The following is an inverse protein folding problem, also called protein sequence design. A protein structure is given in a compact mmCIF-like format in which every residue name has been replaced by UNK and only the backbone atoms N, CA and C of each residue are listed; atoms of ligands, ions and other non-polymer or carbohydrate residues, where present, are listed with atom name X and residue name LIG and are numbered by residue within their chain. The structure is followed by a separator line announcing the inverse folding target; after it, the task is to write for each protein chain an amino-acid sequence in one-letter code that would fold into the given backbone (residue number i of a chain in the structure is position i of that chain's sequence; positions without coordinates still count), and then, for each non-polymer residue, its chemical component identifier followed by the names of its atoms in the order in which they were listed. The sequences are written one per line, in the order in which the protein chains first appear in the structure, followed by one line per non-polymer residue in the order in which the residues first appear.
data_IF_558726831554
#
_entry.id   IF_558726831554
#
_cell.length_a   1.000
_cell.length_b   1.000
_cell.length_c   1.000
_cell.angle_alpha   90.00
_cell.angle_beta   90.00
_cell.angle_gamma   90.00
#
_symmetry.space_group_name_H-M   'P 1'
#
loop_
_entity.id
_entity.type
_entity.pdbx_description
1 polymer ?
#
# COMPACT_ATOMS: atom_id res chain seq x y z
N UNK A 1 22.27 21.32 -9.52
CA UNK A 1 23.72 20.32 -9.00
C UNK A 1 23.37 19.16 -8.33
N UNK A 2 23.75 17.87 -8.73
CA UNK A 2 23.97 16.62 -8.35
C UNK A 2 25.01 16.13 -7.37
N UNK A 3 24.91 16.43 -6.01
CA UNK A 3 26.17 15.84 -4.82
C UNK A 3 26.43 14.41 -4.56
N UNK A 4 27.69 14.01 -5.12
CA UNK A 4 28.11 12.58 -4.94
C UNK A 4 28.91 12.36 -3.50
N UNK A 5 28.39 11.57 -2.75
CA UNK A 5 29.33 11.39 -1.39
C UNK A 5 29.89 10.08 -1.82
N UNK A 6 31.15 9.42 -1.90
CA UNK A 6 31.48 8.28 -1.61
C UNK A 6 32.74 8.23 -1.60
N UNK A 7 33.69 7.62 -0.94
CA UNK A 7 34.95 7.71 -0.45
C UNK A 7 35.77 7.02 -1.66
N UNK A 8 35.27 5.58 -2.87
CA UNK A 8 36.09 5.10 -3.53
C UNK A 8 35.83 6.26 -4.97
N UNK A 9 37.10 7.06 -4.84
CA UNK A 9 37.39 7.36 -6.20
C UNK A 9 37.03 7.11 -7.84
N UNK A 10 36.64 6.03 -7.84
CA UNK A 10 36.33 5.00 -9.38
C UNK A 10 35.19 5.74 -9.33
N UNK A 11 34.62 4.84 -8.60
CA UNK A 11 32.96 5.48 -8.22
C UNK A 11 32.68 6.93 -8.70
N UNK A 12 33.15 7.40 -7.88
CA UNK A 12 33.05 9.24 -7.73
C UNK A 12 32.85 9.76 -9.13
N UNK A 13 34.08 9.45 -10.16
CA UNK A 13 34.62 9.45 -11.28
C UNK A 13 33.69 9.68 -12.69
N UNK A 14 33.06 7.69 -12.16
CA UNK A 14 32.85 6.76 -12.78
C UNK A 14 31.03 7.48 -12.76
N UNK A 15 30.71 7.96 -11.83
CA UNK A 15 28.72 9.05 -11.65
C UNK A 15 29.15 10.24 -12.06
N UNK A 16 30.75 10.71 -12.03
CA UNK A 16 30.29 11.98 -12.44
C UNK A 16 30.38 11.89 -13.91
N UNK A 17 31.02 11.07 -14.77
CA UNK A 17 31.50 10.93 -15.97
C UNK A 17 29.96 11.24 -16.47
N UNK A 18 29.28 9.65 -16.33
CA UNK A 18 27.64 9.50 -16.36
C UNK A 18 26.74 10.70 -16.42
N UNK A 19 26.66 11.33 -15.10
CA UNK A 19 25.60 12.11 -14.86
C UNK A 19 25.98 13.52 -15.83
N UNK A 20 27.31 13.84 -16.19
CA UNK A 20 27.86 15.05 -16.45
C UNK A 20 27.04 14.87 -18.16
N UNK A 21 27.40 13.61 -18.88
CA UNK A 21 26.69 13.06 -19.90
C UNK A 21 25.97 13.40 -20.16
N UNK A 22 24.78 13.28 -18.84
CA UNK A 22 23.22 13.33 -18.69
C UNK A 22 22.98 15.14 -18.83
N UNK A 23 23.75 16.04 -18.84
CA UNK A 23 23.92 17.59 -18.85
C UNK A 23 23.64 17.62 -17.43
N UNK A 24 23.88 16.99 -16.47
CA UNK A 24 23.54 17.46 -15.18
C UNK A 24 25.17 18.03 -14.46
N UNK A 25 24.28 18.96 -13.91
CA UNK A 25 25.68 19.79 -12.60
C UNK A 25 25.89 18.54 -11.86
N UNK A 26 27.55 18.52 -11.99
CA UNK A 26 27.75 17.78 -10.52
C UNK A 26 29.30 18.03 -9.88
N UNK A 27 28.90 17.86 -8.32
CA UNK A 27 29.91 17.97 -7.42
C UNK A 27 30.26 16.42 -7.08
N UNK A 28 31.71 16.05 -6.46
CA UNK A 28 31.68 14.99 -5.70
C UNK A 28 32.80 14.63 -4.79
N UNK A 29 32.75 14.29 -3.51
CA UNK A 29 33.22 14.81 -2.48
C UNK A 29 33.72 13.14 -1.70
N UNK A 30 34.68 13.06 -0.95
CA UNK A 30 35.52 11.48 -0.66
C UNK A 30 34.46 11.12 0.77
N UNK A 31 33.64 12.23 1.25
CA UNK A 31 33.18 12.04 2.80
C UNK A 31 32.25 13.32 3.23
N UNK A 32 31.75 12.63 4.59
CA UNK A 32 30.87 13.36 5.54
C UNK A 32 31.56 14.85 5.64
N UNK A 33 32.79 15.01 5.93
CA UNK A 33 32.95 16.36 6.32
C UNK A 33 32.78 17.67 5.23
N UNK A 34 33.51 16.81 3.62
CA UNK A 34 33.10 17.90 3.16
C UNK A 34 31.78 18.19 2.50
N UNK A 35 30.84 16.66 2.60
CA UNK A 35 29.74 17.01 2.48
C UNK A 35 28.69 18.13 3.19
N UNK A 36 28.84 18.14 4.78
CA UNK A 36 28.48 18.81 4.57
C UNK A 36 28.74 20.37 4.94
N UNK A 37 29.54 20.87 4.56
CA UNK A 37 29.75 22.28 4.17
C UNK A 37 29.76 22.64 2.78
N UNK A 38 29.08 21.56 1.88
CA UNK A 38 28.57 22.03 0.67
C UNK A 38 27.31 22.20 0.72
N UNK A 39 26.18 21.27 1.69
CA UNK A 39 25.09 21.16 2.13
C UNK A 39 25.00 22.32 2.61
N UNK A 40 25.29 23.10 3.32
CA UNK A 40 25.15 24.14 3.96
C UNK A 40 25.54 25.44 3.29
N UNK A 41 26.37 25.45 2.32
CA UNK A 41 26.66 26.23 1.77
C UNK A 41 25.89 26.52 0.30
N UNK A 42 25.60 25.28 -0.06
CA UNK A 42 24.83 25.40 -1.44
C UNK A 42 23.98 24.19 -1.45
N UNK A 43 22.83 24.26 -1.78
CA UNK A 43 21.27 23.78 -1.88
C UNK A 43 21.61 22.59 -3.11
N UNK A 44 21.74 21.42 -2.81
CA UNK A 44 21.75 20.32 -4.28
C UNK A 44 20.57 20.51 -4.46
N UNK A 45 20.64 19.73 -5.69
CA UNK A 45 18.79 19.08 -6.07
C UNK A 45 19.08 18.16 -5.55
N UNK A 46 19.62 16.77 -5.37
CA UNK A 46 19.57 15.50 -5.33
C UNK A 46 21.40 15.09 -5.22
N UNK A 47 20.69 14.67 -3.80
CA UNK A 47 22.47 13.47 -3.22
C UNK A 47 22.27 12.36 -3.64
N UNK A 48 23.16 11.67 -4.28
CA UNK A 48 23.87 10.33 -4.24
C UNK A 48 24.83 10.15 -2.93
N UNK A 49 24.55 9.27 -2.11
CA UNK A 49 25.22 8.97 -0.88
C UNK A 49 26.02 7.53 -0.85
N UNK A 50 27.05 7.49 -0.65
CA UNK A 50 27.35 5.97 0.04
C UNK A 50 26.76 5.84 1.63
N UNK A 51 26.90 4.30 1.71
CA UNK A 51 26.48 4.07 3.19
C UNK A 51 27.87 3.85 4.20
N UNK A 52 28.87 3.57 3.31
CA UNK A 52 30.14 3.46 4.16
C UNK A 52 31.10 4.47 3.88
N UNK A 53 31.82 4.94 4.76
CA UNK A 53 33.36 5.69 4.22
C UNK A 53 34.76 5.47 4.92
N UNK A 54 34.44 4.38 6.15
CA UNK A 54 35.43 3.90 6.34
C UNK A 54 35.60 2.39 5.95
N UNK A 55 36.55 1.35 6.61
CA UNK A 55 36.66 -0.23 6.43
C UNK A 55 35.73 -0.97 7.50
N UNK A 56 34.95 0.07 8.03
CA UNK A 56 34.12 -0.66 9.06
C UNK A 56 32.22 -0.75 8.24
N UNK A 57 31.85 -1.73 8.09
CA UNK A 57 30.60 -2.32 6.78
C UNK A 57 29.31 -1.65 7.87
N UNK A 58 29.61 -1.20 8.89
CA UNK A 58 28.61 -1.14 9.90
C UNK A 58 27.28 -0.42 9.11
N UNK A 59 27.23 0.81 8.53
CA UNK A 59 26.46 1.89 7.50
C UNK A 59 26.11 2.62 8.12
N UNK A 60 26.56 2.87 9.65
CA UNK A 60 26.30 3.62 10.16
C UNK A 60 26.69 5.32 10.66
N UNK A 61 27.87 5.31 10.00
CA UNK A 61 27.77 6.36 8.99
C UNK A 61 26.86 7.17 8.17
N UNK A 62 27.13 6.67 7.05
CA UNK A 62 25.80 7.19 5.87
C UNK A 62 24.49 7.62 7.04
N UNK A 63 24.54 6.75 7.59
CA UNK A 63 22.82 7.23 8.47
C UNK A 63 23.29 8.27 9.29
N UNK A 64 24.35 8.55 10.12
CA UNK A 64 24.60 10.04 10.79
C UNK A 64 24.42 10.80 9.75
N UNK A 65 24.96 10.76 8.67
CA UNK A 65 24.86 11.94 7.67
C UNK A 65 23.78 11.97 6.65
N UNK A 66 23.17 11.19 6.87
CA UNK A 66 21.86 11.53 6.32
C UNK A 66 20.98 11.88 7.21
N UNK A 67 21.25 11.91 8.62
CA UNK A 67 20.20 12.80 9.53
C UNK A 67 20.85 13.92 9.75
N UNK A 68 22.14 13.91 9.74
CA UNK A 68 22.43 15.58 9.81
C UNK A 68 22.05 16.24 7.81
N UNK A 69 22.18 15.80 7.24
CA UNK A 69 21.76 16.17 5.66
C UNK A 69 20.08 16.72 5.95
N UNK A 70 19.69 15.89 6.28
CA UNK A 70 17.95 15.97 6.64
C UNK A 70 17.72 17.04 7.53
N UNK A 71 18.83 17.29 8.19
CA UNK A 71 18.59 18.41 9.53
C UNK A 71 18.44 19.82 9.01
N UNK A 72 19.49 19.89 8.04
CA UNK A 72 19.77 21.42 6.61
C UNK A 72 19.01 21.53 6.17
N UNK A 73 18.75 20.47 5.26
CA UNK A 73 17.86 20.13 3.85
C UNK A 73 16.76 19.17 3.82
N UNK A 74 16.14 19.52 4.57
CA UNK A 74 14.97 18.02 4.79
C UNK A 74 14.45 17.98 3.67
N UNK A 75 13.88 19.07 2.29
CA UNK A 75 13.41 18.71 1.07
C UNK A 75 14.39 18.16 -0.29
N UNK A 76 15.71 17.56 0.66
CA UNK A 76 16.89 17.38 -0.63
C UNK A 76 16.69 15.96 -0.61
N UNK A 77 15.72 15.36 -1.40
CA UNK A 77 16.09 13.86 -1.84
C UNK A 77 17.40 13.18 -2.05
N UNK A 78 17.90 12.36 -0.96
CA UNK A 78 18.74 11.33 -0.97
C UNK A 78 18.85 10.24 -1.21
N UNK A 79 19.60 9.42 -2.47
CA UNK A 79 19.55 8.45 -2.87
C UNK A 79 21.01 7.80 -2.43
N UNK A 80 20.37 6.42 -1.79
CA UNK A 80 21.68 5.71 -1.14
C UNK A 80 22.27 4.87 -1.64
N UNK A 81 23.70 4.92 -1.76
CA UNK A 81 24.37 3.69 -2.44
C UNK A 81 25.06 2.71 -1.15
N UNK A 82 24.56 1.19 -1.57
CA UNK A 82 24.90 0.40 -0.77
C UNK A 82 25.61 -0.96 -0.81
N UNK A 83 26.55 -1.42 -0.50
CA UNK A 83 26.92 -2.94 -0.94
C UNK A 83 25.99 -4.45 -0.66
N UNK A 84 26.06 -5.40 -1.41
CA UNK A 84 25.44 -6.76 -1.40
C UNK A 84 25.38 -6.88 0.21
N UNK A 85 24.37 -7.09 0.54
CA UNK A 85 24.41 -8.00 1.91
C UNK A 85 24.03 -6.64 3.22
N UNK A 86 23.68 -5.31 3.27
CA UNK A 86 23.11 -4.41 4.13
C UNK A 86 21.99 -4.17 3.71
N UNK A 87 21.06 -4.71 3.28
CA UNK A 87 19.74 -4.27 3.49
C UNK A 87 19.06 -3.84 4.54
N UNK A 88 19.77 -4.30 5.89
CA UNK A 88 18.71 -3.44 7.09
C UNK A 88 19.41 -2.47 7.02
N UNK A 89 20.47 -1.58 6.50
CA UNK A 89 21.21 -0.39 6.91
C UNK A 89 20.00 0.84 5.53
N UNK A 90 19.69 -0.21 4.15
CA UNK A 90 19.09 0.68 3.06
C UNK A 90 17.32 1.01 4.34
N UNK A 91 16.88 -0.22 4.96
CA UNK A 91 16.11 0.15 5.59
C UNK A 91 15.90 1.27 6.43
N UNK A 92 16.76 1.36 7.25
CA UNK A 92 17.17 2.22 8.59
C UNK A 92 17.03 3.68 7.81
N UNK A 93 17.90 3.47 6.70
CA UNK A 93 18.39 4.65 5.51
C UNK A 93 17.15 5.42 5.03
N UNK A 94 15.96 4.71 4.70
CA UNK A 94 14.68 4.97 4.52
C UNK A 94 13.57 5.24 5.81
N UNK A 95 13.65 4.61 6.32
CA UNK A 95 13.23 5.27 8.05
C UNK A 95 13.92 6.77 8.56
N UNK A 96 14.98 6.92 7.99
CA UNK A 96 15.67 8.14 7.94
C UNK A 96 15.11 9.01 7.18
N UNK A 97 14.73 9.40 6.27
CA UNK A 97 14.09 10.45 5.39
C UNK A 97 14.90 10.29 3.97
N UNK A 98 15.41 9.23 3.79
CA UNK A 98 16.14 8.77 1.99
C UNK A 98 14.96 8.86 1.38
N UNK A 99 15.40 9.54 -0.17
CA UNK A 99 14.15 8.80 -0.96
C UNK A 99 14.08 7.86 -1.66
N UNK A 100 15.73 7.21 -1.79
CA UNK A 100 15.65 5.55 -2.50
C UNK A 100 16.83 5.08 -2.18
N UNK A 101 17.28 3.92 -2.37
CA UNK A 101 18.68 3.29 -2.18
C UNK A 101 18.97 2.64 -3.83
N UNK A 102 19.78 2.19 -3.84
CA UNK A 102 20.50 1.70 -4.87
C UNK A 102 21.69 0.24 -4.39
N UNK A 103 22.15 -1.22 -5.09
CA UNK A 103 22.87 -1.75 -4.71
C UNK A 103 23.96 -1.54 -5.39
N UNK A 104 25.13 -1.86 -5.28
CA UNK A 104 26.36 -1.97 -5.98
C UNK A 104 26.90 -3.02 -6.23
N UNK A 105 26.61 -3.05 -7.65
CA UNK A 105 26.99 -3.08 -8.77
C UNK A 105 25.41 -2.52 -9.05
N UNK A 106 25.48 -1.39 -9.34
CA UNK A 106 23.86 -0.66 -9.82
C UNK A 106 23.95 -1.21 -11.69
N UNK A 107 22.68 -0.88 -11.94
CA UNK A 107 22.17 -0.66 -13.48
C UNK A 107 21.89 0.63 -13.96
N UNK A 108 23.28 0.95 -14.82
CA UNK A 108 23.26 2.64 -14.72
C UNK A 108 21.78 3.35 -15.35
N UNK A 109 20.76 2.55 -16.07
CA UNK A 109 19.37 3.25 -16.64
C UNK A 109 18.48 3.22 -15.51
N UNK A 110 18.67 1.89 -14.61
CA UNK A 110 17.69 2.35 -13.67
C UNK A 110 18.40 3.35 -12.66
N UNK A 111 19.75 3.50 -12.27
CA UNK A 111 20.09 4.64 -11.20
C UNK A 111 19.64 6.07 -12.38
N UNK A 112 19.84 6.29 -13.25
CA UNK A 112 18.83 7.41 -13.91
C UNK A 112 17.67 7.25 -13.88
N UNK A 113 16.73 6.64 -13.44
CA UNK A 113 15.46 6.62 -13.39
C UNK A 113 15.18 7.00 -12.23
N UNK A 114 15.95 6.79 -11.56
CA UNK A 114 15.92 7.00 -9.85
C UNK A 114 16.01 8.71 -9.99
N UNK A 115 17.34 8.74 -10.65
CA UNK A 115 17.57 9.97 -10.31
C UNK A 115 16.52 11.42 -11.04
N UNK A 116 16.29 10.65 -12.22
CA UNK A 116 14.94 11.58 -13.32
C UNK A 116 14.16 11.72 -11.88
N UNK A 117 13.14 10.66 -11.39
CA UNK A 117 12.09 10.66 -10.55
C UNK A 117 12.36 11.56 -9.01
N UNK A 118 13.35 11.50 -8.64
CA UNK A 118 13.95 12.65 -7.83
C UNK A 118 13.52 13.55 -8.20
N UNK A 119 14.32 13.92 -8.87
CA UNK A 119 14.43 15.64 -9.51
C UNK A 119 13.26 16.15 -9.56
N UNK A 120 12.28 15.34 -10.79
CA UNK A 120 10.63 15.78 -11.08
C UNK A 120 10.14 15.86 -9.66
N UNK A 121 9.81 15.08 -8.89
CA UNK A 121 9.24 15.19 -7.54
C UNK A 121 9.90 16.84 -6.82
N UNK A 122 11.14 16.92 -6.86
CA UNK A 122 11.31 17.86 -5.68
C UNK A 122 11.55 19.05 -6.80
N UNK A 123 11.11 19.47 -7.63
CA UNK A 123 10.94 20.45 -8.60
C UNK A 123 9.50 20.62 -8.74
N UNK A 124 8.84 19.95 -8.36
CA UNK A 124 7.35 20.23 -8.29
C UNK A 124 6.75 20.59 -6.87
N UNK A 125 7.16 20.39 -5.77
CA UNK A 125 7.30 20.83 -4.79
C UNK A 125 7.34 22.34 -4.56
N UNK A 126 8.43 22.63 -5.15
CA UNK A 126 8.59 24.26 -5.34
C UNK A 126 7.78 25.08 -6.21
N UNK A 127 6.75 24.40 -6.72
CA UNK A 127 6.03 25.29 -7.97
C UNK A 127 4.43 24.95 -6.71
N UNK A 128 4.47 23.96 -5.88
CA UNK A 128 2.83 23.74 -5.64
C UNK A 128 2.80 24.18 -3.70
N UNK A 129 3.17 25.92 -3.57
CA UNK A 129 2.82 26.21 -2.58
C UNK A 129 1.55 27.56 -2.88
N UNK A 130 0.76 27.14 -3.54
CA UNK A 130 -0.72 27.51 -4.70
C UNK A 130 -1.95 26.78 -4.04
N UNK A 131 -2.77 27.29 -3.62
CA UNK A 131 -4.28 26.39 -3.06
C UNK A 131 -4.60 25.58 -4.55
N UNK A 132 -4.82 24.92 -4.26
CA UNK A 132 -5.43 23.54 -5.45
C UNK A 132 -6.79 24.36 -6.30
N UNK A 133 -7.08 25.25 -7.04
CA UNK A 133 -8.29 25.11 -7.39
C UNK A 133 -8.78 23.68 -8.31
N UNK A 134 -9.50 23.25 -8.14
CA UNK A 134 -10.37 22.58 -8.95
C UNK A 134 -9.76 22.58 -10.71
N UNK A 135 -9.38 23.45 -11.10
CA UNK A 135 -9.67 23.65 -12.58
C UNK A 135 -8.22 23.39 -13.17
N UNK A 136 -7.42 22.48 -12.78
CA UNK A 136 -5.85 21.92 -12.80
C UNK A 136 -5.66 20.65 -14.05
N UNK A 137 -6.64 20.31 -14.21
CA UNK A 137 -7.04 18.78 -15.22
C UNK A 137 -6.50 17.82 -14.62
N UNK A 138 -6.63 17.43 -13.59
CA UNK A 138 -6.43 16.51 -12.53
C UNK A 138 -7.40 15.62 -12.78
N UNK A 139 -7.78 14.27 -13.58
CA UNK A 139 -8.71 13.29 -13.35
C UNK A 139 -8.88 12.70 -12.26
N UNK A 140 -10.29 13.14 -11.48
CA UNK A 140 -10.01 11.97 -10.47
C UNK A 140 -12.44 11.71 -10.69
N UNK A 141 -12.68 12.02 -11.51
CA UNK A 141 -13.88 11.53 -11.84
C UNK A 141 -14.97 10.53 -11.12
N UNK A 142 -14.04 9.18 -10.82
CA UNK A 142 -14.21 8.18 -9.99
C UNK A 142 -14.27 8.26 -8.73
N UNK A 143 -13.14 9.09 -8.10
CA UNK A 143 -13.48 9.54 -6.59
C UNK A 143 -13.93 10.28 -5.93
N UNK A 144 -14.51 10.13 -5.34
CA UNK A 144 -15.79 11.00 -4.14
C UNK A 144 -15.66 11.14 -2.91
N UNK A 145 -15.35 12.69 -2.76
CA UNK A 145 -14.86 13.06 -1.34
C UNK A 145 -13.97 14.31 -1.55
N UNK A 146 -14.11 14.74 -0.12
CA UNK A 146 -13.51 16.37 -0.02
C UNK A 146 -12.56 16.26 1.61
N UNK A 147 -12.94 15.52 2.00
CA UNK A 147 -11.99 15.08 3.31
C UNK A 147 -10.50 15.54 3.37
N UNK A 148 -9.82 16.32 4.03
CA UNK A 148 -8.45 16.48 3.79
C UNK A 148 -7.35 15.52 3.69
N UNK A 149 -7.60 14.43 4.30
CA UNK A 149 -7.02 13.16 4.42
C UNK A 149 -7.18 12.39 2.86
N UNK A 150 -8.24 12.57 2.12
CA UNK A 150 -8.12 12.56 1.03
C UNK A 150 -7.34 13.09 0.42
N UNK A 151 -8.14 14.23 0.21
CA UNK A 151 -7.38 15.55 -0.46
C UNK A 151 -5.76 15.33 -0.74
N UNK A 152 -5.43 15.03 0.76
CA UNK A 152 -3.83 14.97 0.64
C UNK A 152 -3.17 13.81 -0.07
N UNK A 153 -4.03 12.59 -0.19
CA UNK A 153 -3.86 11.40 -0.88
C UNK A 153 -3.66 11.89 -2.30
N UNK A 154 -4.88 12.52 -2.52
CA UNK A 154 -5.06 13.02 -4.35
C UNK A 154 -4.10 14.06 -4.49
N UNK A 155 -2.97 14.83 -3.58
CA UNK A 155 -2.33 16.11 -4.05
C UNK A 155 -0.91 14.88 -4.36
N UNK A 156 -0.49 14.06 -3.39
CA UNK A 156 0.42 13.24 -3.75
C UNK A 156 0.58 12.46 -5.04
N UNK A 157 -0.94 11.96 -5.12
CA UNK A 157 -1.27 11.32 -6.86
C UNK A 157 -0.85 12.25 -7.89
N UNK A 158 -1.46 13.24 -8.26
CA UNK A 158 -1.25 14.26 -9.05
C UNK A 158 0.31 14.58 -9.44
N UNK A 159 1.51 14.56 -8.39
CA UNK A 159 2.55 14.76 -8.27
C UNK A 159 3.66 13.18 -8.68
N UNK A 160 3.04 12.61 -8.53
CA UNK A 160 3.68 10.99 -8.81
C UNK A 160 3.28 10.35 -10.27
N UNK A 161 1.71 10.89 -10.59
CA UNK A 161 1.28 10.12 -11.98
C UNK A 161 2.00 10.50 -12.71
N UNK A 162 2.90 11.83 -13.01
CA UNK A 162 3.66 12.25 -14.27
C UNK A 162 4.40 11.53 -14.31
N UNK A 163 5.28 10.61 -13.52
CA UNK A 163 6.35 9.91 -13.24
C UNK A 163 6.09 8.70 -13.58
N UNK A 164 6.98 8.00 -14.31
CA UNK A 164 7.42 6.23 -14.11
C UNK A 164 7.66 5.40 -12.74
N UNK A 165 7.54 5.78 -11.98
CA UNK A 165 7.88 5.47 -10.40
C UNK A 165 7.06 4.07 -10.17
N UNK A 166 7.15 3.49 -9.55
CA UNK A 166 6.71 2.27 -8.87
C UNK A 166 5.32 2.79 -7.56
N UNK A 167 4.39 2.31 -7.69
CA UNK A 167 3.54 2.84 -6.93
C UNK A 167 3.14 1.82 -5.71
N UNK A 168 2.83 1.78 -4.47
CA UNK A 168 2.18 1.04 -3.51
C UNK A 168 1.63 1.66 -3.19
N UNK A 169 0.00 0.95 -3.34
CA UNK A 169 -1.08 1.61 -2.35
C UNK A 169 -1.22 0.65 -1.22
N UNK A 170 -1.06 1.30 -0.35
CA UNK A 170 -1.92 0.24 0.67
C UNK A 170 -3.08 0.76 1.70
N UNK A 171 -3.58 0.34 2.51
CA UNK A 171 -4.98 0.90 3.18
C UNK A 171 -5.91 -0.89 3.46
N UNK A 172 -6.77 -0.42 4.16
CA UNK A 172 -7.97 -1.41 4.83
C UNK A 172 -8.58 -1.97 3.36
N UNK A 173 -9.20 -3.23 3.58
CA UNK A 173 -9.94 -3.93 2.21
C UNK A 173 -11.18 -2.89 2.06
N UNK A 174 -11.77 -2.43 0.69
CA UNK A 174 -12.75 -1.55 0.65
C UNK A 174 -12.59 -0.37 0.40
N UNK A 175 -11.65 0.48 0.47
CA UNK A 175 -11.31 1.99 0.76
C UNK A 175 -10.79 2.43 -0.56
N UNK A 176 -11.02 1.55 -1.37
CA UNK A 176 -11.29 2.29 -2.84
C UNK A 176 -9.38 2.28 -3.30
N UNK A 177 -8.99 1.22 -3.21
CA UNK A 177 -7.41 1.65 -3.86
C UNK A 177 -7.61 0.75 -5.55
N UNK A 178 -8.24 0.42 -6.06
CA UNK A 178 -8.44 0.44 -7.37
C UNK A 178 -8.75 1.76 -7.91
N UNK A 179 -9.67 2.44 -7.58
CA UNK A 179 -10.19 3.55 -7.93
C UNK A 179 -8.71 4.78 -8.18
N UNK A 180 -7.53 4.58 -6.93
CA UNK A 180 -6.79 5.62 -6.55
C UNK A 180 -5.99 5.15 -7.46
N UNK A 181 -5.46 3.58 -8.03
CA UNK A 181 -4.68 2.86 -9.14
C UNK A 181 -4.99 3.64 -10.62
N UNK A 182 -6.25 3.54 -10.72
CA UNK A 182 -6.82 3.82 -12.01
C UNK A 182 -6.40 5.33 -12.04
N UNK A 183 -6.80 6.34 -10.68
CA UNK A 183 -6.62 7.94 -11.49
C UNK A 183 -4.94 7.57 -11.19
N UNK A 184 -4.28 7.10 -10.68
CA UNK A 184 -2.32 7.28 -11.04
C UNK A 184 -2.37 7.19 -12.41
N UNK A 185 -3.10 5.97 -13.20
CA UNK A 185 -2.64 5.58 -15.08
C UNK A 185 -3.07 7.06 -15.28
N UNK A 186 -4.81 7.18 -15.42
CA UNK A 186 -5.41 8.30 -16.37
C UNK A 186 -4.49 9.72 -16.01
N UNK A 187 -3.86 9.97 -14.61
CA UNK A 187 -2.94 11.23 -14.97
C UNK A 187 -1.31 11.17 -15.44
N UNK A 188 -1.26 10.09 -15.43
CA UNK A 188 0.47 9.49 -16.47
C UNK A 188 0.45 9.55 -18.18
N UNK A 189 1.39 9.73 -18.62
CA UNK A 189 2.46 10.13 -19.34
C UNK A 189 1.01 8.97 -20.30
N UNK A 190 0.65 7.81 -19.87
CA UNK A 190 0.12 6.24 -20.35
C UNK A 190 -0.88 6.35 -20.11
N UNK A 191 -1.90 7.70 -20.00
CA UNK A 191 -2.91 7.66 -20.01
C UNK A 191 -3.96 7.04 -20.86
N UNK A 192 -3.14 6.90 -22.26
CA UNK A 192 -4.04 6.32 -23.46
C UNK A 192 -3.39 4.97 -24.22
N UNK A 193 -2.82 4.25 -22.95
CA UNK A 193 -2.17 3.37 -23.04
C UNK A 193 -2.60 2.13 -22.02
N UNK A 194 -2.49 0.81 -22.90
CA UNK A 194 -3.76 -0.59 -21.72
C UNK A 194 -3.25 -0.46 -19.84
N UNK A 195 -4.27 -0.16 -19.35
CA UNK A 195 -4.46 -0.01 -18.04
C UNK A 195 -5.02 -1.63 -17.67
N UNK A 196 -4.33 -2.57 -17.44
CA UNK A 196 -4.07 -4.07 -17.11
C UNK A 196 -4.26 -4.47 -15.58
N UNK A 197 -5.44 -4.36 -14.85
CA UNK A 197 -5.50 -4.97 -13.94
C UNK A 197 -5.69 -6.51 -13.24
N UNK A 198 -4.75 -6.27 -12.09
CA UNK A 198 -4.75 -7.99 -11.79
C UNK A 198 -4.64 -8.29 -10.46
N UNK A 199 -6.24 -8.80 -9.91
CA UNK A 199 -6.31 -9.58 -8.70
C UNK A 199 -5.91 -10.88 -8.39
N UNK A 200 -4.48 -10.42 -7.47
CA UNK A 200 -3.36 -11.60 -7.42
C UNK A 200 -4.08 -12.81 -6.27
N UNK A 201 -4.19 -12.36 -5.39
CA UNK A 201 -5.49 -13.31 -4.54
C UNK A 201 -6.54 -14.09 -5.27
N UNK A 202 -6.99 -13.64 -6.52
CA UNK A 202 -7.74 -14.65 -7.09
C UNK A 202 -7.28 -15.57 -8.20
N UNK A 203 -5.99 -15.32 -8.32
CA UNK A 203 -5.06 -16.52 -9.16
C UNK A 203 -4.05 -17.62 -8.26
N UNK A 204 -4.82 -18.80 -8.61
CA UNK A 204 -4.32 -20.14 -7.82
C UNK A 204 -2.57 -20.04 -8.41
N UNK A 205 -2.19 -21.04 -7.47
CA UNK A 205 -0.80 -20.68 -7.53
C UNK A 205 -0.20 -21.75 -8.96
N UNK A 206 -0.89 -22.44 -9.27
CA UNK A 206 -1.14 -23.20 -10.43
C UNK A 206 -1.19 -22.47 -11.90
N UNK A 207 -2.14 -21.52 -11.67
CA UNK A 207 -2.56 -20.90 -12.90
C UNK A 207 -2.09 -19.49 -13.27
N UNK A 208 -0.81 -19.10 -12.20
CA UNK A 208 -0.39 -17.94 -12.10
C UNK A 208 0.55 -17.63 -13.24
N UNK A 209 1.15 -18.51 -13.75
CA UNK A 209 2.08 -18.38 -14.73
C UNK A 209 1.26 -17.96 -15.81
N UNK A 210 0.27 -18.77 -16.02
CA UNK A 210 -0.14 -18.87 -17.95
C UNK A 210 -1.18 -17.52 -17.20
N UNK A 211 -1.68 -17.15 -16.61
CA UNK A 211 -2.44 -15.80 -16.31
C UNK A 211 -1.06 -14.84 -16.94
N UNK A 212 -0.13 -14.80 -15.81
CA UNK A 212 0.95 -13.61 -15.91
C UNK A 212 1.29 -13.10 -17.60
N UNK A 213 2.15 -14.62 -17.68
CA UNK A 213 3.20 -14.97 -18.74
C UNK A 213 2.48 -15.17 -20.13
N UNK A 214 1.27 -15.97 -19.87
CA UNK A 214 0.32 -16.40 -21.12
C UNK A 214 1.34 -17.99 -21.31
N UNK A 215 0.65 -19.16 -22.40
CA UNK A 215 1.06 -19.72 -22.65
C UNK A 215 0.80 -20.37 -24.21
N UNK A 216 1.27 -21.17 -24.99
CA UNK A 216 1.44 -21.92 -26.06
C UNK A 216 0.41 -22.87 -26.07
N UNK A 217 -0.54 -23.47 -26.96
CA UNK A 217 -0.97 -24.38 -27.29
C UNK A 217 0.34 -25.66 -27.21
N UNK A 218 -0.30 -26.74 -26.19
CA UNK A 218 0.52 -27.44 -25.88
C UNK A 218 1.38 -27.56 -24.37
N UNK A 219 1.59 -26.26 -24.21
CA UNK A 219 2.38 -25.96 -23.15
C UNK A 219 2.13 -26.86 -21.39
N UNK A 220 1.21 -27.27 -21.55
CA UNK A 220 0.56 -28.47 -20.51
C UNK A 220 -0.80 -28.82 -21.03
N UNK A 221 -1.34 -29.82 -20.11
CA UNK A 221 -2.26 -30.92 -20.41
C UNK A 221 -3.50 -29.99 -20.80
N UNK A 222 -4.31 -29.05 -20.17
CA UNK A 222 -5.41 -28.39 -20.44
C UNK A 222 -5.02 -27.15 -21.72
N UNK A 223 -3.78 -27.19 -22.41
CA UNK A 223 -3.19 -25.95 -22.90
C UNK A 223 -3.88 -26.26 -25.11
N UNK A 224 -5.01 -25.81 -24.77
CA UNK A 224 -6.25 -25.90 -26.37
C UNK A 224 -5.21 -25.19 -27.39
N UNK A 225 -4.97 -23.76 -26.74
CA UNK A 225 -4.81 -22.60 -27.75
C UNK A 225 -4.01 -21.83 -27.01
N UNK A 226 -3.39 -21.28 -27.70
CA UNK A 226 -2.38 -19.96 -27.53
C UNK A 226 -3.23 -19.10 -26.78
N UNK A 227 -2.40 -18.26 -25.71
CA UNK A 227 -3.16 -17.15 -24.21
C UNK A 227 -1.99 -16.48 -24.12
N UNK A 228 -2.40 -14.92 -24.74
CA UNK A 228 -1.72 -14.03 -24.58
C UNK A 228 -1.56 -13.69 -22.65
N UNK A 229 -0.50 -13.12 -22.32
CA UNK A 229 -0.24 -12.67 -20.83
C UNK A 229 -0.76 -11.54 -20.19
N UNK A 230 -0.91 -11.00 -19.32
CA UNK A 230 -1.06 -9.71 -18.43
C UNK A 230 -0.30 -8.91 -18.76
N UNK A 231 1.53 -9.00 -18.33
CA UNK A 231 2.34 -8.87 -19.01
C UNK A 231 2.28 -8.31 -20.13
N UNK A 232 2.21 -8.96 -21.35
CA UNK A 232 1.83 -8.88 -22.90
C UNK A 232 0.79 -7.66 -23.33
N UNK A 233 -0.36 -7.81 -21.85
CA UNK A 233 -1.38 -6.90 -22.33
C UNK A 233 -1.10 -5.46 -21.93
N UNK A 234 -0.08 -5.87 -20.94
CA UNK A 234 0.35 -4.76 -20.29
C UNK A 234 1.32 -3.14 -20.85
N UNK A 235 1.64 -4.11 -22.00
CA UNK A 235 2.58 -3.48 -22.79
C UNK A 235 2.84 -1.91 -23.33
N UNK A 236 3.83 -1.35 -22.97
CA UNK A 236 3.57 0.37 -22.98
C UNK A 236 2.92 1.23 -22.50
N UNK A 237 1.93 0.22 -21.05
CA UNK A 237 0.86 0.65 -20.51
C UNK A 237 1.19 0.89 -18.69
N UNK A 238 0.40 0.50 -18.19
CA UNK A 238 0.24 0.40 -16.83
C UNK A 238 -0.12 -1.20 -16.15
N UNK A 239 0.91 -1.95 -15.22
CA UNK A 239 -0.30 -3.03 -14.40
C UNK A 239 -0.73 -3.02 -13.71
N UNK A 240 -1.88 -2.83 -12.75
CA UNK A 240 -2.46 -2.90 -11.55
C UNK A 240 -2.28 -4.38 -11.27
N UNK A 241 -1.31 -4.35 -10.05
CA UNK A 241 -1.49 -5.59 -9.10
C UNK A 241 -2.17 -5.90 -7.68
N UNK A 242 -3.04 -5.98 -7.74
CA UNK A 242 -3.73 -6.00 -6.42
C UNK A 242 -3.61 -6.99 -5.80
N UNK A 243 -3.74 -7.18 -4.38
CA UNK A 243 -3.86 -7.66 -3.29
C UNK A 243 -2.29 -8.88 -3.54
N UNK A 244 -1.24 -8.02 -3.77
CA UNK A 244 0.22 -8.48 -3.90
C UNK A 244 0.75 -9.07 -2.51
N UNK A 245 0.06 -8.93 -1.48
CA UNK A 245 0.69 -9.63 -0.26
C UNK A 245 0.23 -11.48 0.26
N UNK A 246 -1.08 -11.57 -0.89
CA UNK A 246 -1.64 -12.65 -1.03
C UNK A 246 -0.74 -13.58 -2.16
N UNK A 247 0.19 -13.57 -2.84
CA UNK A 247 1.09 -14.23 -3.70
C UNK A 247 1.92 -14.94 -2.58
N UNK A 248 2.26 -16.47 -2.85
CA UNK A 248 3.16 -17.18 -2.48
C UNK A 248 4.33 -16.95 -2.80
N UNK A 249 5.67 -17.21 -1.84
CA UNK A 249 7.31 -16.76 -2.36
C UNK A 249 7.46 -17.66 -3.91
N UNK A 250 7.44 -18.26 -4.22
CA UNK A 250 7.97 -19.27 -5.74
C UNK A 250 7.03 -18.34 -6.70
N UNK A 251 5.22 -17.38 -6.77
CA UNK A 251 5.63 -16.38 -7.83
C UNK A 251 5.79 -14.98 -7.48
N UNK A 252 6.09 -14.96 -6.04
CA UNK A 252 6.85 -13.38 -6.04
C UNK A 252 8.55 -13.98 -6.57
N UNK A 253 9.25 -14.59 -6.89
CA UNK A 253 9.81 -14.70 -7.69
C UNK A 253 10.02 -14.47 -8.89
N UNK A 254 9.12 -15.42 -9.43
CA UNK A 254 8.88 -14.75 -10.76
C UNK A 254 8.86 -13.45 -11.36
N UNK A 255 8.31 -12.75 -10.52
CA UNK A 255 7.32 -11.69 -10.30
C UNK A 255 8.30 -10.41 -10.50
N UNK A 256 9.04 -11.08 -9.47
CA UNK A 256 10.84 -9.77 -9.44
C UNK A 256 11.49 -10.32 -10.46
N UNK A 257 11.93 -11.33 -11.01
CA UNK A 257 12.64 -11.20 -12.28
C UNK A 257 11.96 -10.43 -13.30
N UNK A 258 10.40 -10.37 -13.70
CA UNK A 258 10.07 -9.67 -14.97
C UNK A 258 9.98 -8.04 -14.52
N UNK A 259 9.90 -7.76 -13.08
CA UNK A 259 10.32 -6.30 -12.95
C UNK A 259 11.40 -6.18 -13.00
N UNK A 260 12.26 -6.70 -12.82
CA UNK A 260 13.72 -6.51 -12.61
C UNK A 260 14.49 -6.32 -14.23
N UNK A 261 14.27 -7.58 -14.72
CA UNK A 261 14.67 -7.20 -16.23
C UNK A 261 13.65 -6.91 -17.51
N UNK A 262 12.61 -6.23 -16.91
CA UNK A 262 11.74 -5.91 -17.87
C UNK A 262 11.36 -7.10 -18.87
N UNK A 263 11.63 -8.69 -18.75
CA UNK A 263 11.80 -9.43 -19.97
C UNK A 263 10.91 -10.72 -19.12
N UNK A 264 9.95 -11.24 -19.80
CA UNK A 264 8.95 -12.57 -19.59
C UNK A 264 9.17 -13.31 -20.80
N UNK A 265 9.02 -15.42 -20.28
CA UNK A 265 8.86 -16.23 -21.17
C UNK A 265 7.90 -16.87 -20.99
N UNK A 266 6.98 -16.80 -22.53
CA UNK A 266 5.65 -17.74 -22.65
C UNK A 266 6.11 -18.58 -21.82
N UNK A 267 5.05 -19.72 -21.26
CA UNK A 267 5.10 -20.75 -21.39
C UNK A 267 4.86 -21.58 -22.48
N UNK A 268 5.79 -22.48 -22.57
CA UNK A 268 5.85 -23.41 -23.61
C UNK A 268 6.73 -23.16 -25.05
N UNK A 269 7.36 -21.86 -24.65
CA UNK A 269 8.38 -20.58 -25.85
C UNK A 269 9.69 -20.64 -24.74
N UNK A 270 10.86 -20.38 -24.82
CA UNK A 270 12.07 -20.31 -24.33
C UNK A 270 12.57 -18.72 -24.81
N UNK A 271 11.74 -18.53 -25.86
CA UNK A 271 12.02 -17.24 -26.10
C UNK A 271 11.76 -16.08 -25.61
N UNK A 272 12.91 -15.06 -25.06
CA UNK A 272 12.56 -13.67 -23.68
C UNK A 272 11.80 -12.55 -24.63
N UNK A 273 10.79 -12.00 -23.85
CA UNK A 273 9.65 -11.26 -24.56
C UNK A 273 10.44 -9.73 -23.82
N UNK A 274 10.66 -8.91 -24.21
CA UNK A 274 10.44 -7.40 -23.90
C UNK A 274 8.87 -6.35 -23.59
N UNK A 275 9.42 -6.20 -21.98
CA UNK A 275 7.70 -5.55 -21.64
C UNK A 275 8.25 -4.21 -21.39
N UNK A 276 7.88 -3.08 -21.64
CA UNK A 276 7.96 -1.25 -20.66
C UNK A 276 6.69 -1.27 -20.16
N UNK A 277 6.36 -1.47 -19.01
CA UNK A 277 5.90 -1.55 -18.12
C UNK A 277 5.84 -0.60 -17.06
N UNK A 278 4.57 -0.12 -15.92
CA UNK A 278 4.51 1.10 -15.30
C UNK A 278 3.76 0.50 -14.34
N UNK A 279 4.36 -0.16 -13.27
CA UNK A 279 3.92 -0.84 -11.67
C UNK A 279 2.88 -0.10 -11.21
N UNK A 280 1.60 -0.18 -10.52
CA UNK A 280 0.82 -0.02 -9.76
C UNK A 280 0.47 -1.37 -8.68
N UNK A 281 1.00 -1.52 -7.10
CA UNK A 281 0.37 -2.64 -6.84
C UNK A 281 -0.29 -2.02 -5.63
N UNK A 282 -1.01 -2.49 -4.88
CA UNK A 282 -2.19 -2.72 -3.96
C UNK A 282 -1.98 -3.90 -2.81
N UNK A 283 -1.73 -3.84 -1.39
CA UNK A 283 -2.18 -4.49 -0.55
C UNK A 283 -2.95 -3.87 0.71
N UNK A 284 -3.62 -4.61 2.00
CA UNK A 284 -4.02 -4.84 3.12
C UNK A 284 -3.61 -4.87 3.59
N UNK A 285 -2.55 -5.99 3.56
CA UNK A 285 -1.59 -6.80 4.53
C UNK A 285 -0.03 -5.60 4.79
N UNK A 286 0.49 -5.89 6.06
CA UNK A 286 1.92 -5.68 6.14
C UNK A 286 2.85 -6.08 5.75
N UNK A 287 3.48 -5.30 4.43
CA UNK A 287 4.18 -6.54 3.20
C UNK A 287 5.88 -6.57 4.32
N UNK A 288 5.88 -5.20 5.34
CA UNK A 288 7.47 -5.04 5.92
C UNK A 288 7.32 -5.58 7.01
N UNK A 289 5.76 -6.58 7.88
CA UNK A 289 6.02 -7.27 8.99
C UNK A 289 6.04 -9.03 8.14
N UNK A 290 5.45 -9.02 6.76
CA UNK A 290 5.54 -10.44 6.32
C UNK A 290 6.96 -10.25 5.64
N UNK A 291 7.83 -9.69 5.32
CA UNK A 291 9.57 -9.56 5.18
C UNK A 291 10.03 -9.98 6.30
N UNK A 292 9.60 -9.52 7.36
CA UNK A 292 10.56 -10.00 8.77
C UNK A 292 10.15 -11.77 9.38
N UNK A 293 8.90 -11.84 8.79
CA UNK A 293 8.54 -13.01 9.06
C UNK A 293 8.79 -13.90 7.82
N UNK A 294 9.48 -14.09 6.52
CA UNK A 294 9.95 -14.36 5.95
C UNK A 294 8.77 -15.16 4.87
N UNK A 295 7.46 -14.64 4.75
CA UNK A 295 6.48 -14.87 3.89
C UNK A 295 6.28 -13.71 3.01
N UNK A 296 7.41 -12.51 2.80
CA UNK A 296 7.34 -11.96 1.95
C UNK A 296 8.87 -11.58 1.49
N UNK A 297 9.12 -11.29 0.07
CA UNK A 297 10.49 -11.37 0.24
C UNK A 297 11.19 -9.85 -0.09
N UNK A 298 12.26 -9.56 0.42
CA UNK A 298 12.54 -7.96 0.82
C UNK A 298 12.92 -7.38 -0.76
N UNK A 299 13.45 -8.30 -1.27
CA UNK A 299 14.05 -7.27 -3.12
C UNK A 299 12.87 -7.21 -3.80
N UNK A 300 11.43 -7.95 -3.98
CA UNK A 300 10.23 -7.74 -4.28
C UNK A 300 10.02 -6.56 -3.73
N UNK A 301 9.48 -6.71 -2.25
CA UNK A 301 9.21 -5.13 -1.32
C UNK A 301 9.65 -3.97 -2.25
N UNK A 302 11.15 -3.59 -2.11
CA UNK A 302 12.04 -2.89 -2.60
C UNK A 302 11.64 -2.84 -4.22
N UNK A 303 11.41 -3.63 -4.63
CA UNK A 303 11.31 -3.36 -6.03
C UNK A 303 9.67 -2.52 -6.78
N UNK A 304 8.56 -2.70 -5.76
CA UNK A 304 7.52 -2.63 -6.22
C UNK A 304 7.08 -1.35 -5.29
N UNK A 305 7.80 -0.97 -3.95
CA UNK A 305 7.88 0.33 -3.26
C UNK A 305 8.70 1.68 -3.09
N UNK A 306 8.57 2.29 -4.52
CA UNK A 306 9.22 3.46 -4.35
C UNK A 306 8.83 4.43 -3.63
N UNK A 307 7.34 4.34 -4.34
CA UNK A 307 6.63 5.73 -3.39
C UNK A 307 5.11 4.83 -2.63
N UNK A 308 4.71 5.17 -1.42
CA UNK A 308 4.21 4.46 -1.15
C UNK A 308 2.76 5.17 -0.53
N UNK A 309 1.69 4.85 -0.83
CA UNK A 309 0.79 6.15 -0.87
C UNK A 309 -0.59 4.93 0.28
N UNK A 310 -0.38 5.77 1.48
CA UNK A 310 -1.84 5.63 2.51
C UNK A 310 -3.11 5.62 1.94
N UNK A 311 -3.68 4.84 1.94
CA UNK A 311 -5.45 5.26 1.92
C UNK A 311 -6.31 5.09 3.28
N UNK A 312 -6.73 5.85 3.54
CA UNK A 312 -7.25 6.26 5.53
C UNK A 312 -8.73 5.23 4.66
N UNK A 313 -8.97 4.50 6.00
CA UNK A 313 -10.00 4.50 6.55
C UNK A 313 -11.15 5.23 6.18
N UNK A 314 -12.44 4.55 6.26
CA UNK A 314 -13.62 5.24 5.52
C UNK A 314 -13.94 5.89 6.90
N UNK A 315 -13.53 5.43 8.43
CA UNK A 315 -13.79 6.17 9.61
C UNK A 315 -13.11 7.39 9.87
N UNK A 316 -11.67 7.00 9.28
CA UNK A 316 -10.85 8.44 9.24
C UNK A 316 -11.36 9.60 8.33
N UNK A 317 -12.30 9.11 7.72
CA UNK A 317 -12.96 10.37 6.12
C UNK A 317 -14.17 10.50 6.69
N UNK A 318 -14.79 10.63 7.87
CA UNK A 318 -16.38 10.85 8.26
C UNK A 318 -17.00 11.76 6.96
N UNK A 319 -16.27 12.92 6.95
CA UNK A 319 -16.85 14.11 6.09
C UNK A 319 -17.38 13.31 4.52
N UNK A 320 -16.70 12.31 4.12
CA UNK A 320 -16.85 11.70 3.05
C UNK A 320 -18.43 10.55 2.38
N UNK A 321 -18.85 11.02 4.13
CA UNK A 321 -19.76 9.73 4.01
C UNK A 321 -20.86 10.19 3.06
N UNK A 322 -21.62 11.39 3.83
CA UNK A 322 -22.83 11.64 3.43
C UNK A 322 -22.88 11.95 1.85
N UNK A 323 -21.39 12.15 1.42
CA UNK A 323 -21.16 12.49 -0.24
C UNK A 323 -21.41 11.10 -1.27
N UNK A 324 -20.69 9.99 -0.71
CA UNK A 324 -20.51 8.50 -0.70
C UNK A 324 -22.28 7.57 -0.61
N UNK A 325 -23.26 8.25 0.36
CA UNK A 325 -24.40 7.49 0.17
C UNK A 325 -24.91 8.50 -0.86
N UNK A 326 -24.83 9.77 -1.14
CA UNK A 326 -25.85 10.23 -2.09
C UNK A 326 -25.38 9.74 -3.52
N UNK A 327 -24.69 9.73 -4.16
CA UNK A 327 -23.75 9.26 -5.24
C UNK A 327 -24.59 7.68 -5.11
N UNK A 328 -23.99 6.55 -4.13
CA UNK A 328 -24.67 4.70 -4.29
C UNK A 328 -25.76 5.46 -4.65
N UNK A 329 -26.76 5.94 -3.89
CA UNK A 329 -28.46 6.24 -3.67
C UNK A 329 -28.83 6.21 -5.32
N UNK A 330 -28.18 7.64 -5.77
CA UNK A 330 -28.30 8.29 -7.48
C UNK A 330 -28.15 7.26 -8.03
N UNK A 331 -26.98 6.34 -8.10
CA UNK A 331 -26.42 5.18 -9.33
C UNK A 331 -27.45 4.47 -9.42
N UNK A 332 -27.90 3.86 -7.94
CA UNK A 332 -28.60 2.61 -7.91
C UNK A 332 -30.51 2.77 -8.34
N UNK A 333 -30.70 4.46 -7.78
CA UNK A 333 -31.97 4.64 -8.34
C UNK A 333 -32.43 4.73 -10.20
N UNK A 334 -30.85 5.54 -10.60
CA UNK A 334 -30.99 5.08 -12.03
C UNK A 334 -30.56 3.84 -12.65
N UNK A 335 -29.67 2.68 -11.71
CA UNK A 335 -29.84 1.61 -12.78
C UNK A 335 -31.07 0.77 -12.40
N UNK A 336 -31.62 0.95 -11.63
CA UNK A 336 -32.60 -0.21 -11.82
C UNK A 336 -34.41 0.72 -11.87
N UNK A 337 -34.47 2.40 -12.32
CA UNK A 337 -35.66 2.97 -12.57
C UNK A 337 -35.77 3.16 -11.88
N UNK A 338 -35.69 3.49 -10.78
CA UNK A 338 -36.79 3.62 -9.06
C UNK A 338 -36.44 5.43 -8.90
N UNK A 339 -38.16 5.75 -8.04
CA UNK A 339 -37.14 7.51 -8.00
C UNK A 339 -36.27 7.56 -7.00
N UNK A 340 -36.13 8.95 -7.12
CA UNK A 340 -34.79 9.36 -6.62
C UNK A 340 -35.48 9.23 -4.75
N UNK A 341 -34.54 8.71 -3.94
CA UNK A 341 -34.70 8.83 -2.66
C UNK A 341 -33.86 10.48 -1.85
N UNK A 342 -34.62 10.58 -1.07
CA UNK A 342 -34.27 11.73 0.19
C UNK A 342 -33.95 10.73 1.27
N UNK A 343 -33.07 11.50 2.08
CA UNK A 343 -32.18 11.30 3.87
C UNK A 343 -32.81 12.43 4.61
N UNK A 344 -33.39 11.59 5.73
CA UNK A 344 -33.50 12.81 7.06
C UNK A 344 -32.16 12.48 7.43
N UNK A 345 -31.96 13.60 8.06
CA UNK A 345 -30.95 14.43 8.82
C UNK A 345 -30.52 13.39 10.07
N UNK A 346 -31.66 12.88 10.44
CA UNK A 346 -31.08 11.76 11.53
C UNK A 346 -30.28 10.51 10.56
N UNK A 347 -30.89 10.01 9.63
CA UNK A 347 -30.41 8.85 8.68
C UNK A 347 -28.98 9.47 8.63
N UNK A 348 -28.68 10.44 7.83
CA UNK A 348 -27.40 10.78 7.46
C UNK A 348 -26.13 11.19 8.68
N UNK A 349 -26.75 11.61 9.70
CA UNK A 349 -25.77 11.27 10.78
C UNK A 349 -25.81 9.76 11.81
N UNK A 350 -26.02 8.94 11.31
CA UNK A 350 -26.77 7.72 11.90
C UNK A 350 -25.57 7.10 10.99
N UNK A 351 -25.74 7.33 9.68
CA UNK A 351 -24.47 6.24 8.49
C UNK A 351 -23.39 7.35 9.43
N UNK A 352 -22.88 8.56 9.37
CA UNK A 352 -21.93 9.00 9.48
C UNK A 352 -21.00 8.74 10.76
N UNK A 353 -21.68 7.95 11.79
CA UNK A 353 -21.39 7.43 12.99
C UNK A 353 -20.75 5.94 12.88
N UNK A 354 -21.34 5.34 11.55
CA UNK A 354 -21.19 3.82 12.00
C UNK A 354 -19.31 3.73 11.68
N UNK A 355 -18.81 2.20 12.08
CA UNK A 355 -17.50 2.10 11.95
C UNK A 355 -16.85 1.87 11.03
N UNK A 356 -17.66 1.16 10.16
CA UNK A 356 -17.48 0.48 8.84
C UNK A 356 -15.97 -0.33 8.18
N UNK A 357 -16.03 -1.53 9.10
CA UNK A 357 -14.75 -2.32 8.86
C UNK A 357 -14.77 -2.82 7.39
N UNK A 358 -15.80 -2.59 6.58
CA UNK A 358 -15.55 -2.88 5.29
C UNK A 358 -15.59 -1.48 4.35
N UNK A 359 -15.75 -0.59 5.32
CA UNK A 359 -14.95 0.81 4.00
C UNK A 359 -16.37 1.17 3.60
N UNK A 360 -16.09 1.06 2.29
CA UNK A 360 -16.74 2.03 1.11
C UNK A 360 -17.51 0.99 0.39
N UNK A 361 -16.61 -0.48 0.82
CA UNK A 361 -17.75 -1.53 0.16
C UNK A 361 -19.01 -1.46 0.92
N UNK A 362 -18.27 -1.90 1.95
CA UNK A 362 -19.53 -2.07 2.88
C UNK A 362 -20.57 -1.04 2.96
N UNK A 363 -20.46 0.36 3.36
CA UNK A 363 -21.13 1.25 3.32
C UNK A 363 -21.97 1.32 1.86
N UNK A 364 -21.55 1.34 0.84
CA UNK A 364 -22.27 0.92 -0.83
C UNK A 364 -23.05 -0.55 -0.21
N UNK A 365 -23.12 -1.13 -0.38
CA UNK A 365 -23.78 -2.56 0.40
C UNK A 365 -25.41 -2.51 0.89
N UNK A 366 -24.48 -1.55 2.44
CA UNK A 366 -25.50 -1.19 2.94
C UNK A 366 -26.96 0.16 2.60
N UNK A 367 -26.46 0.78 1.62
CA UNK A 367 -27.33 1.78 0.80
C UNK A 367 -28.17 1.22 -0.20
N UNK A 368 -27.37 0.39 -0.98
CA UNK A 368 -28.04 -0.37 -1.97
C UNK A 368 -29.17 -1.76 -1.56
N UNK A 369 -28.71 -2.45 -0.53
CA UNK A 369 -29.66 -3.40 0.36
C UNK A 369 -30.79 -2.59 1.16
N UNK A 370 -30.69 -1.12 1.88
CA UNK A 370 -31.47 -0.29 2.31
C UNK A 370 -32.95 0.06 1.13
N UNK A 371 -32.07 1.00 0.23
CA UNK A 371 -32.82 0.95 -1.08
C UNK A 371 -33.69 0.21 -1.78
N UNK A 372 -33.01 -1.07 -2.21
CA UNK A 372 -34.38 -2.44 -2.49
C UNK A 372 -35.15 -2.73 -1.59
N UNK A 373 -34.68 -3.41 -0.20
CA UNK A 373 -35.56 -3.58 0.51
C UNK A 373 -36.88 -2.62 1.10
N UNK A 374 -36.48 -1.38 1.69
CA UNK A 374 -37.31 -0.14 2.17
C UNK A 374 -38.30 -0.28 0.76
N UNK A 375 -38.74 0.03 0.03
CA UNK A 375 -39.06 0.55 -1.10
C UNK A 375 -39.48 2.26 -0.69
N UNK A 376 -38.82 3.13 -0.15
CA UNK A 376 -39.73 4.16 0.45
C UNK A 376 -38.69 5.40 -0.64
N UNK A 377 -39.37 6.50 -0.85
CA UNK A 377 -38.92 7.48 -1.34
C UNK A 377 -37.99 8.42 0.07
N UNK A 378 -38.54 8.36 0.88
CA UNK A 378 -37.68 8.53 2.26
C UNK A 378 -37.16 8.24 3.29
N UNK A 379 -35.59 7.73 2.98
CA UNK A 379 -35.07 6.88 4.19
C UNK A 379 -35.03 7.50 5.63
N UNK A 380 -35.22 6.76 6.50
CA UNK A 380 -34.87 7.54 8.16
C UNK A 380 -33.94 6.58 8.55
N UNK A 381 -33.71 6.89 9.73
CA UNK A 381 -32.23 6.13 10.79
C UNK A 381 -32.57 4.64 10.97
N UNK A 382 -33.98 4.09 10.98
CA UNK A 382 -34.26 3.21 11.68
C UNK A 382 -34.51 2.01 10.69
N UNK A 383 -34.65 2.53 9.09
CA UNK A 383 -34.53 1.51 7.85
C UNK A 383 -33.17 1.29 7.38
N UNK A 384 -32.14 2.12 7.90
CA UNK A 384 -30.76 1.65 7.90
C UNK A 384 -30.50 0.79 9.21
N UNK A 385 -30.65 1.22 10.34
CA UNK A 385 -30.55 0.45 11.30
C UNK A 385 -31.08 -1.30 11.13
N UNK A 386 -32.08 -1.68 10.58
CA UNK A 386 -32.52 -2.52 9.92
C UNK A 386 -31.74 -3.97 9.15
N UNK A 387 -31.25 -2.73 8.58
CA UNK A 387 -30.80 -3.35 7.57
C UNK A 387 -28.55 -3.46 7.91
N UNK A 388 -28.33 -2.93 9.17
CA UNK A 388 -27.02 -2.69 9.74
C UNK A 388 -26.88 -4.54 9.90
N UNK A 389 -26.37 -5.16 9.44
CA UNK A 389 -25.25 -6.08 9.97
C UNK A 389 -24.22 -6.09 10.81
N UNK A 390 -24.52 -6.04 12.04
CA UNK A 390 -23.16 -5.86 12.93
C UNK A 390 -22.26 -6.49 12.35
N UNK A 391 -21.26 -6.11 12.03
CA UNK A 391 -19.55 -6.72 11.92
C UNK A 391 -19.77 -7.93 12.83
N UNK A 392 -19.37 -8.98 11.60
CA UNK A 392 -19.23 -10.71 12.22
C UNK A 392 -18.37 -9.94 13.72
N UNK A 393 -18.69 -10.18 15.04
CA UNK A 393 -17.58 -9.92 16.02
C UNK A 393 -16.04 -10.72 15.57
N UNK A 394 -15.40 -9.74 14.79
CA UNK A 394 -14.13 -10.64 14.87
C UNK A 394 -13.71 -10.66 15.92
N UNK A 395 -14.03 -12.75 16.57
CA UNK A 395 -13.12 -12.59 18.32
C UNK A 395 -12.48 -11.81 18.14
N UNK A 396 -12.24 -10.53 19.39
CA UNK A 396 -11.45 -10.14 20.22
C UNK A 396 -10.59 -11.06 20.19
N UNK A 397 -9.57 -11.37 19.62
CA UNK A 397 -7.88 -12.11 20.18
C UNK A 397 -7.89 -11.45 21.01
N UNK A 398 -8.69 -11.94 22.73
CA UNK A 398 -7.82 -11.03 23.43
C UNK A 398 -6.36 -11.32 23.71
N UNK A 399 -5.51 -9.88 23.43
CA UNK A 399 -4.17 -10.24 23.80
C UNK A 399 -3.69 -10.82 24.98
N UNK A 400 -3.55 -12.14 24.88
CA UNK A 400 -2.96 -13.28 25.77
C UNK A 400 -1.27 -12.62 26.26
N UNK A 401 -1.18 -12.11 25.53
CA UNK A 401 1.12 -11.61 25.40
C UNK A 401 0.94 -10.58 26.60
N UNK A 402 1.07 -11.33 27.79
CA UNK A 402 1.65 -10.08 29.13
C UNK A 402 0.64 -10.92 30.43
N UNK A 403 -0.54 -11.66 30.09
CA UNK A 403 -1.22 -11.67 31.13
C UNK A 403 -1.47 -13.09 31.54
N UNK A 404 -1.14 -13.18 33.01
CA UNK A 404 -1.40 -14.84 33.70
C UNK A 404 -2.27 -15.73 33.73
N UNK A 405 -1.67 -17.04 33.30
CA UNK A 405 -3.03 -18.02 33.55
C UNK A 405 -4.13 -18.42 34.03
N UNK A 406 -3.92 -17.50 35.13
CA UNK A 406 -4.96 -17.74 36.20
C UNK A 406 -5.86 -15.71 35.68
N UNK A 407 -5.21 -15.16 34.96
CA UNK A 407 -6.01 -13.99 34.65
C UNK A 407 -6.76 -14.21 33.04
N UNK A 408 -6.43 -15.19 32.14
CA UNK A 408 -6.59 -15.48 31.17
C UNK A 408 -7.83 -16.72 31.67
N UNK A 409 -7.94 -17.73 32.33
CA UNK A 409 -9.05 -18.27 33.22
C UNK A 409 -10.25 -17.42 33.56
N UNK A 410 -10.29 -16.35 34.59
CA UNK A 410 -10.69 -15.64 34.91
C UNK A 410 -11.72 -15.02 33.71
N UNK A 411 -10.85 -14.32 32.84
CA UNK A 411 -11.80 -13.79 31.91
C UNK A 411 -12.26 -14.96 30.92
N UNK A 412 -12.04 -16.07 30.09
CA UNK A 412 -12.89 -16.77 30.03
C UNK A 412 -13.81 -17.14 30.33
N UNK A 413 -14.39 -17.57 31.74
CA UNK A 413 -15.04 -17.92 32.43
C UNK A 413 -16.11 -16.45 32.74
N UNK A 414 -15.71 -15.20 32.85
CA UNK A 414 -16.67 -14.10 32.91
C UNK A 414 -17.20 -14.14 31.36
N UNK A 415 -16.74 -14.17 30.37
CA UNK A 415 -16.84 -14.15 28.93
C UNK A 415 -18.18 -15.22 29.12
N UNK A 416 -17.70 -16.51 29.15
CA UNK A 416 -18.95 -17.57 29.13
C UNK A 416 -20.37 -17.35 29.47
N UNK A 417 -20.01 -16.44 31.12
CA UNK A 417 -21.33 -16.29 31.55
C UNK A 417 -22.14 -15.21 30.95
N UNK A 418 -21.41 -14.06 30.47
CA UNK A 418 -21.98 -13.32 29.88
C UNK A 418 -22.66 -13.78 28.68
N UNK A 419 -21.77 -14.64 27.34
CA UNK A 419 -22.54 -15.48 26.29
C UNK A 419 -23.98 -16.36 26.67
N UNK A 420 -24.05 -17.16 27.77
CA UNK A 420 -24.72 -18.00 28.52
C UNK A 420 -25.54 -17.51 29.44
N UNK A 421 -26.16 -16.23 29.35
CA UNK A 421 -26.96 -15.61 30.55
C UNK A 421 -26.69 -16.48 31.88
N UNK A 422 -25.67 -16.66 32.66
CA UNK A 422 -25.77 -17.08 34.01
C UNK A 422 -25.76 -18.53 33.78
N UNK A 423 -26.37 -19.12 32.65
CA UNK A 423 -26.90 -20.63 32.83
C UNK A 423 -25.68 -21.56 33.41
N UNK A 424 -25.36 -21.56 34.49
CA UNK A 424 -24.15 -22.46 34.93
C UNK A 424 -24.10 -24.27 34.23
N UNK A 425 -24.63 -24.73 33.83
CA UNK A 425 -25.16 -25.89 33.37
C UNK A 425 -24.30 -25.39 31.95
N UNK A 426 -25.03 -24.76 31.04
CA UNK A 426 -24.22 -23.98 29.87
C UNK A 426 -22.83 -23.41 29.58
N UNK A 427 -22.42 -22.88 30.55
CA UNK A 427 -21.29 -22.33 31.15
C UNK A 427 -20.04 -23.36 31.10
N UNK A 428 -20.76 -24.52 32.35
CA UNK A 428 -19.84 -25.84 32.70
C UNK A 428 -19.41 -26.51 31.37
N UNK A 429 -20.21 -26.92 30.55
CA UNK A 429 -19.84 -27.54 29.28
C UNK A 429 -19.41 -26.72 28.27
N UNK A 430 -19.69 -25.35 28.09
CA UNK A 430 -18.93 -25.01 27.59
C UNK A 430 -17.26 -24.77 27.95
N UNK A 431 -17.07 -24.77 28.53
CA UNK A 431 -15.68 -24.53 29.35
C UNK A 431 -15.16 -25.86 29.81
N UNK A 432 -15.66 -27.36 28.94
CA UNK A 432 -15.29 -28.21 29.40
C UNK A 432 -15.08 -29.22 31.02
N UNK A 433 -15.74 -28.29 31.61
CA UNK A 433 -15.71 -28.31 33.43
C UNK A 433 -16.61 -28.94 34.04
N UNK A 434 -16.29 -29.67 35.26
CA UNK A 434 -17.95 -29.86 36.01
C UNK A 434 -18.55 -28.39 36.67
N UNK A 435 -19.94 -28.82 36.65
CA UNK A 435 -20.44 -27.71 37.71
C UNK A 435 -19.75 -27.16 38.45
N UNK A 436 -19.35 -28.54 39.43
CA UNK A 436 -18.75 -28.28 40.49
C UNK A 436 -17.39 -27.64 40.66
N UNK A 437 -16.73 -27.69 39.50
CA UNK A 437 -15.14 -26.93 39.52
C UNK A 437 -15.60 -25.61 38.90
N UNK A 438 -16.59 -25.35 38.29
CA UNK A 438 -16.92 -23.70 38.00
C UNK A 438 -17.67 -23.16 39.18
N UNK A 439 -17.90 -23.35 39.96
CA UNK A 439 -18.16 -22.65 41.57
C UNK A 439 -16.82 -22.72 42.36
N UNK A 440 -15.98 -23.49 41.78
CA UNK A 440 -14.78 -23.49 43.05
C UNK A 440 -14.06 -22.48 41.96
N UNK A 441 -14.20 -22.34 41.04
CA UNK A 441 -13.27 -21.12 40.57
C UNK A 441 -14.38 -20.03 40.27
N UNK A 442 -15.48 -19.60 40.48
CA UNK A 442 -16.33 -18.50 41.08
C UNK A 442 -15.52 -17.87 42.22
N UNK A 443 -16.20 -18.61 43.53
CA UNK A 443 -15.24 -18.57 44.53
C UNK A 443 -13.74 -18.18 44.32
N UNK A 444 -13.25 -18.94 43.80
CA UNK A 444 -11.40 -18.81 43.78
C UNK A 444 -11.52 -17.08 42.98
N UNK A 445 -11.91 -16.75 42.18
CA UNK A 445 -11.79 -15.54 41.80
C UNK A 445 -12.74 -14.26 42.04
N UNK A 446 -13.51 -14.62 43.00
CA UNK A 446 -14.76 -13.68 43.21
C UNK A 446 -15.79 -13.29 42.53
N UNK A 447 -16.29 -14.18 41.76
CA UNK A 447 -17.04 -13.94 40.62
C UNK A 447 -18.52 -14.17 41.23
N UNK A 448 -19.13 -12.67 41.55
CA UNK A 448 -20.77 -12.90 42.15
C UNK A 448 -21.76 -13.29 40.82
N UNK A 449 -21.80 -14.27 40.82
CA UNK A 449 -23.45 -14.16 39.78
C UNK A 449 -25.00 -14.76 40.61
N UNK A 450 -25.24 -13.35 39.87
CA UNK A 450 -26.66 -13.47 40.77
C UNK A 450 -27.61 -14.24 39.99
N UNK A 451 -28.53 -14.90 40.37
CA UNK A 451 -29.52 -16.43 39.85
C UNK A 451 -30.44 -15.69 39.67
#
# INVERSE_FOLDING_TARGET
MILIIDDDSAIRSSLSFMLKRAKYDVQAVPGPKEAIEIVRSVAPQLILMDMNFTLSTSGEEGLTLLKQVKVFRPDVPVILMTAWGSIQLAVQGMQAGAFDFITKPWNNVALMQRIETALELTSQDKKAAVPVEDNDGFNRSHIIGKSKALMDVLATIKRIARTNASVLITGESGTGKELIAEAVHLNSPRSKKPFVKVNLGGISHTLFESEMFGHKKGAFTDATADRGGRFELADKGTIFLDEIGDLDLSCQVKLLRVLQEQTFEVLGDSRPRKVDIRVVSATNADLRQMVQEHTFREDLFYRINLITVHLPALRERREDIPLLVRHFADKQCESNGLPKVEFTSEAMDYLSRLPYPGNIRELKNLVERTLLVSGKEILTADDFKSQYQHPIEQKMTTNLQGMTLEEIEKQTILQTLEKYNNNMSQVAIALGISRAALYRRLEKYNIQVND
#
